data_IF_870695941487
#
_entry.id   IF_870695941487
#
_cell.length_a   1.000
_cell.length_b   1.000
_cell.length_c   1.000
_cell.angle_alpha   90.00
_cell.angle_beta   90.00
_cell.angle_gamma   90.00
#
_symmetry.space_group_name_H-M   'P 1'
#
loop_
_entity.id
_entity.type
_entity.pdbx_description
1 polymer ?
#
# COMPACT_ATOMS: atom_id res chain seq x y z
N UNK A 1 1.39 -23.87 14.84
CA UNK A 1 0.85 -22.46 15.09
C UNK A 1 -0.53 -22.24 14.57
N UNK A 2 -0.35 -21.35 13.24
CA UNK A 2 -1.63 -21.17 12.36
C UNK A 2 -3.25 -22.41 13.02
N UNK A 3 -3.07 -23.60 12.63
CA UNK A 3 -4.05 -24.31 13.33
C UNK A 3 -4.43 -24.42 14.69
N UNK A 4 -3.37 -23.90 15.76
CA UNK A 4 -3.61 -23.79 17.30
C UNK A 4 -4.52 -22.15 17.02
N UNK A 5 -3.95 -21.44 16.87
CA UNK A 5 -4.77 -20.00 16.48
C UNK A 5 -6.08 -20.23 15.83
N UNK A 6 -6.20 -21.29 15.25
CA UNK A 6 -7.28 -21.67 14.31
C UNK A 6 -8.77 -22.00 15.22
N UNK A 7 -8.47 -22.79 16.09
CA UNK A 7 -8.91 -23.38 17.45
C UNK A 7 -9.44 -22.48 18.53
N UNK A 8 -8.61 -21.01 18.27
CA UNK A 8 -8.74 -19.98 19.13
C UNK A 8 -7.90 -20.28 20.37
N UNK A 9 -6.70 -20.68 20.28
CA UNK A 9 -6.17 -20.89 21.50
C UNK A 9 -5.19 -19.13 21.35
N UNK A 10 -5.28 -18.79 22.51
CA UNK A 10 -5.27 -17.24 22.86
C UNK A 10 -2.96 -17.24 22.39
N UNK A 11 -2.26 -17.89 23.15
CA UNK A 11 -0.98 -17.90 22.93
C UNK A 11 -0.55 -17.96 21.09
N UNK A 12 -1.24 -19.05 20.61
CA UNK A 12 -1.29 -19.04 18.93
C UNK A 12 -1.21 -17.71 18.09
N UNK A 13 -2.48 -17.32 18.48
CA UNK A 13 -3.08 -15.94 18.32
C UNK A 13 -2.54 -14.98 18.01
N UNK A 14 -1.53 -15.02 19.79
CA UNK A 14 -0.98 -14.01 19.52
C UNK A 14 0.54 -13.50 19.10
N UNK A 15 1.13 -15.09 18.94
CA UNK A 15 2.56 -15.30 17.92
C UNK A 15 1.90 -15.25 16.65
N UNK A 16 0.78 -15.34 16.07
CA UNK A 16 0.48 -14.86 14.90
C UNK A 16 0.34 -13.13 14.42
N UNK A 17 -0.07 -12.81 15.40
CA UNK A 17 -0.64 -11.05 15.12
C UNK A 17 1.05 -10.43 15.49
N UNK A 18 1.98 -11.06 16.05
CA UNK A 18 3.25 -10.53 16.42
C UNK A 18 4.23 -10.67 15.32
N UNK A 19 3.93 -11.91 14.43
CA UNK A 19 4.45 -12.30 12.92
C UNK A 19 3.83 -10.87 11.92
N UNK A 20 2.58 -11.48 12.21
CA UNK A 20 2.22 -10.52 11.09
C UNK A 20 2.54 -8.52 11.03
N UNK A 21 2.62 -8.37 12.50
CA UNK A 21 2.61 -7.04 12.68
C UNK A 21 3.70 -6.51 11.80
N UNK A 22 5.00 -7.02 12.03
CA UNK A 22 5.70 -6.50 11.21
C UNK A 22 6.35 -6.71 9.55
N UNK A 23 5.36 -7.73 8.65
CA UNK A 23 4.75 -7.14 7.33
C UNK A 23 4.10 -6.72 7.00
N UNK A 24 3.07 -6.40 8.14
CA UNK A 24 1.90 -5.30 7.26
C UNK A 24 2.57 -4.12 8.13
N UNK A 25 3.33 -3.48 8.64
CA UNK A 25 3.72 -2.36 9.17
C UNK A 25 4.83 -1.90 8.10
N UNK A 26 5.50 -2.90 7.70
CA UNK A 26 6.11 -2.38 6.16
C UNK A 26 5.57 -2.41 5.06
N UNK A 27 3.97 -3.37 4.90
CA UNK A 27 3.48 -3.18 3.25
C UNK A 27 2.56 -1.57 3.94
N UNK A 28 2.37 -1.41 4.76
CA UNK A 28 1.75 -0.26 5.07
C UNK A 28 2.27 1.16 5.24
N UNK A 29 3.36 1.36 5.11
CA UNK A 29 4.45 2.69 5.40
C UNK A 29 4.59 2.98 4.11
N UNK A 30 4.57 1.61 3.27
CA UNK A 30 5.20 1.72 1.48
C UNK A 30 3.85 2.19 0.97
N UNK A 31 2.53 1.52 0.94
CA UNK A 31 1.26 1.45 0.45
C UNK A 31 0.42 2.87 0.88
N UNK A 32 0.50 3.47 2.24
CA UNK A 32 -0.54 3.74 2.42
C UNK A 32 -0.44 5.28 3.15
N UNK A 33 -0.99 6.88 2.23
CA UNK A 33 -0.99 8.43 2.09
C UNK A 33 -0.74 8.41 4.07
N UNK A 34 -1.15 8.12 4.79
CA UNK A 34 -1.67 8.58 5.85
C UNK A 34 -0.30 8.52 6.87
N UNK A 35 -0.24 9.54 7.62
CA UNK A 35 1.33 9.81 8.27
C UNK A 35 0.94 8.60 9.69
N UNK A 36 -0.12 8.41 10.16
CA UNK A 36 0.11 7.33 11.54
C UNK A 36 -0.60 6.26 11.21
N UNK A 37 0.31 5.00 10.34
CA UNK A 37 0.31 4.18 9.85
C UNK A 37 -0.39 2.79 10.94
N UNK A 38 -0.21 3.24 12.48
CA UNK A 38 -0.52 2.03 13.38
C UNK A 38 -1.86 1.80 13.70
N UNK A 39 -2.71 2.55 13.11
CA UNK A 39 -3.67 2.78 13.02
C UNK A 39 -4.54 2.16 12.45
N UNK A 40 -4.11 2.09 11.52
CA UNK A 40 -4.43 1.19 10.55
C UNK A 40 -4.02 -0.42 10.13
N UNK A 41 -3.07 -0.53 11.23
CA UNK A 41 -2.25 -1.83 11.08
C UNK A 41 -2.69 -2.35 12.37
N UNK A 42 -3.58 -1.83 13.34
CA UNK A 42 -4.07 -1.79 14.79
C UNK A 42 -5.05 -2.39 14.35
N UNK A 43 -6.33 -2.10 13.51
CA UNK A 43 -7.33 -2.12 13.15
C UNK A 43 -7.30 -3.76 12.27
N UNK A 44 -6.20 -3.93 11.30
CA UNK A 44 -5.74 -4.55 10.38
C UNK A 44 -5.94 -6.01 11.24
N UNK A 45 -5.12 -6.17 12.81
CA UNK A 45 -4.73 -6.90 13.71
C UNK A 45 -6.20 -7.40 14.56
N UNK A 46 -6.89 -6.34 14.68
CA UNK A 46 -8.28 -6.76 15.53
C UNK A 46 -9.48 -7.55 14.28
N UNK A 47 -9.14 -6.87 12.71
CA UNK A 47 -9.81 -7.83 11.88
C UNK A 47 -9.01 -9.42 12.25
N UNK A 48 -7.49 -9.73 11.84
CA UNK A 48 -7.00 -11.03 11.56
C UNK A 48 -7.53 -11.92 12.66
N UNK A 49 -7.78 -11.16 14.24
CA UNK A 49 -7.84 -12.01 15.35
C UNK A 49 -9.20 -12.77 15.25
N UNK A 50 -9.69 -12.25 14.56
CA UNK A 50 -11.20 -12.92 14.38
C UNK A 50 -11.03 -13.37 13.30
N UNK A 51 -10.95 -13.06 12.68
CA UNK A 51 -10.71 -13.90 10.79
C UNK A 51 -9.91 -15.59 11.19
N UNK A 52 -9.00 -15.42 11.70
CA UNK A 52 -8.13 -16.71 12.08
C UNK A 52 -8.51 -18.00 11.57
N UNK A 53 -9.61 -18.16 12.76
CA UNK A 53 -10.69 -19.42 13.29
C UNK A 53 -11.28 -19.30 11.84
N UNK A 54 -11.65 -18.69 10.96
CA UNK A 54 -12.09 -19.30 9.54
C UNK A 54 -11.09 -19.44 8.51
N UNK A 55 -10.08 -19.16 9.16
CA UNK A 55 -8.84 -19.71 7.75
C UNK A 55 -9.11 -21.23 7.40
N UNK A 56 -9.60 -21.02 5.99
CA UNK A 56 -9.59 -22.40 5.39
C UNK A 56 -7.65 -23.26 4.84
N UNK A 57 -7.06 -22.02 4.45
CA UNK A 57 -5.96 -22.06 3.62
C UNK A 57 -4.88 -21.46 4.04
N UNK A 58 -3.76 -21.28 4.39
CA UNK A 58 -2.40 -20.89 5.28
C UNK A 58 -1.86 -19.93 3.86
N UNK A 59 -2.09 -20.53 2.92
CA UNK A 59 -1.48 -19.44 1.49
C UNK A 59 -2.27 -18.34 1.34
N UNK A 60 -3.38 -18.60 1.79
CA UNK A 60 -4.54 -16.93 1.16
C UNK A 60 -4.54 -16.04 2.49
N UNK A 61 -3.89 -16.71 3.45
CA UNK A 61 -3.61 -15.47 4.83
C UNK A 61 -2.81 -14.28 4.51
N UNK A 62 -1.88 -14.62 3.73
CA UNK A 62 -0.89 -13.06 3.76
C UNK A 62 -2.14 -12.52 2.47
N UNK A 63 -1.88 -13.03 1.38
CA UNK A 63 -2.91 -12.04 0.24
C UNK A 63 -4.35 -11.38 0.94
N UNK A 64 -4.82 -12.20 1.64
CA UNK A 64 -6.09 -11.21 2.26
C UNK A 64 -5.74 -10.21 2.99
N UNK A 65 -4.65 -10.82 3.86
CA UNK A 65 -4.43 -9.63 5.41
C UNK A 65 -3.73 -8.22 4.31
N UNK A 66 -3.16 -8.75 3.24
CA UNK A 66 -2.97 -6.94 2.35
C UNK A 66 -3.63 -6.42 2.01
N UNK A 67 -4.60 -6.95 1.51
CA UNK A 67 -6.03 -6.65 1.14
C UNK A 67 -6.85 -5.74 2.41
N UNK A 68 -7.26 -6.42 3.59
CA UNK A 68 -7.32 -5.75 4.92
C UNK A 68 -6.67 -4.37 5.66
N UNK A 69 -4.91 -4.56 5.19
CA UNK A 69 -4.46 -3.26 5.58
C UNK A 69 -4.63 -2.13 4.25
N UNK A 70 -4.72 -2.31 3.43
CA UNK A 70 -4.89 -1.73 2.33
C UNK A 70 -6.46 -1.00 2.69
N UNK A 71 -7.23 -1.57 2.87
CA UNK A 71 -8.62 -1.15 3.44
C UNK A 71 -8.66 -0.41 4.48
N UNK A 72 -8.06 -0.99 5.61
CA UNK A 72 -8.15 0.64 6.57
C UNK A 72 -7.49 1.57 6.13
N UNK A 73 -6.20 1.70 5.95
CA UNK A 73 -5.09 2.44 5.43
C UNK A 73 -6.29 3.74 4.77
N UNK A 74 -6.92 3.39 3.55
CA UNK A 74 -7.81 4.02 3.11
C UNK A 74 -9.01 4.72 3.63
N UNK A 75 -9.76 3.30 4.44
CA UNK A 75 -10.50 3.97 5.32
C UNK A 75 -10.22 5.16 6.44
N UNK A 76 -9.11 5.34 7.01
CA UNK A 76 -8.08 6.41 7.58
C UNK A 76 -7.74 7.71 6.47
N UNK A 77 -7.63 7.21 6.02
CA UNK A 77 -7.55 8.66 4.48
C UNK A 77 -8.62 9.03 4.42
N UNK A 78 -9.65 8.63 4.21
CA UNK A 78 -10.80 8.98 3.96
C UNK A 78 -11.43 9.68 4.95
N UNK A 79 -11.17 9.57 6.17
CA UNK A 79 -11.91 10.33 7.62
C UNK A 79 -11.21 11.29 7.96
N UNK A 80 -9.44 10.97 7.79
CA UNK A 80 -8.98 12.05 8.24
C UNK A 80 -8.70 13.15 7.35
N UNK A 81 -8.28 13.21 5.63
CA UNK A 81 -7.90 13.55 4.88
C UNK A 81 -9.19 14.39 4.14
N UNK A 82 -10.18 14.06 3.80
CA UNK A 82 -11.38 14.05 3.26
C UNK A 82 -11.15 13.77 1.79
N UNK A 83 -10.50 12.74 1.46
CA UNK A 83 -9.82 12.37 0.53
C UNK A 83 -9.90 11.07 -0.15
N UNK A 84 -10.90 10.60 -0.95
CA UNK A 84 -10.77 8.97 -1.46
C UNK A 84 -10.77 8.90 -3.37
N UNK A 85 -9.28 9.06 -3.71
CA UNK A 85 -9.21 9.32 -5.28
C UNK A 85 -8.91 8.12 -5.97
N UNK A 86 -9.29 6.87 -4.96
CA UNK A 86 -9.02 5.54 -5.57
C UNK A 86 -10.27 4.69 -5.82
N UNK A 87 -11.23 4.78 -7.18
CA UNK A 87 -12.47 4.37 -7.78
C UNK A 87 -11.77 2.72 -7.99
N UNK A 88 -11.43 1.84 -7.22
CA UNK A 88 -11.14 0.31 -6.72
C UNK A 88 -11.81 -0.04 -8.19
N UNK A 89 -13.13 -0.09 -8.39
CA UNK A 89 -13.34 -1.14 -9.44
C UNK A 89 -12.85 -0.88 -10.88
N UNK A 90 -12.51 0.79 -11.24
CA UNK A 90 -11.93 0.82 -12.34
C UNK A 90 -10.64 0.47 -12.54
N UNK A 91 -9.42 0.38 -11.54
CA UNK A 91 -8.53 0.06 -10.76
C UNK A 91 -8.27 -1.23 -11.17
N UNK A 92 -9.42 -2.12 -10.90
CA UNK A 92 -9.39 -3.88 -10.66
C UNK A 92 -9.82 -3.75 -12.56
N UNK A 93 -10.36 -2.60 -12.99
CA UNK A 93 -10.83 -3.19 -14.22
C UNK A 93 -9.77 -3.28 -15.25
N UNK A 94 -8.97 -1.98 -15.71
CA UNK A 94 -8.14 -1.73 -16.30
C UNK A 94 -6.74 -2.90 -15.95
N UNK A 95 -6.31 -3.35 -14.22
CA UNK A 95 -5.53 -4.58 -13.81
C UNK A 95 -5.85 -5.90 -14.65
N UNK A 96 -6.59 -6.08 -14.56
CA UNK A 96 -7.44 -7.28 -15.11
C UNK A 96 -7.68 -6.88 -16.53
N UNK A 97 -7.44 -5.89 -17.16
CA UNK A 97 -7.81 -6.03 -19.14
C UNK A 97 -6.17 -5.66 -19.36
N UNK A 98 -5.70 -5.79 -19.23
CA UNK A 98 -3.67 -5.43 -19.00
C UNK A 98 -3.33 -7.02 -19.33
N UNK A 99 -2.21 -7.23 -19.85
CA UNK A 99 -1.01 -8.20 -19.64
C UNK A 99 -0.16 -7.73 -18.54
N UNK A 100 0.77 -8.48 -17.69
CA UNK A 100 1.82 -7.76 -17.23
C UNK A 100 2.86 -7.17 -17.91
N UNK A 101 3.30 -7.59 -18.94
CA UNK A 101 4.05 -6.48 -20.00
C UNK A 101 3.53 -5.22 -20.79
N UNK A 102 2.69 -5.44 -20.61
CA UNK A 102 1.90 -4.10 -21.24
C UNK A 102 1.63 -3.32 -19.92
N UNK A 103 0.91 -3.44 -19.03
CA UNK A 103 0.87 -3.01 -17.82
C UNK A 103 2.41 -2.32 -17.67
N UNK A 104 3.48 -2.95 -17.62
CA UNK A 104 4.74 -2.32 -16.86
C UNK A 104 5.39 -1.27 -18.29
N UNK A 105 4.70 -1.74 -19.62
CA UNK A 105 5.02 -0.37 -20.61
C UNK A 105 4.13 0.72 -20.22
N UNK A 106 3.02 0.74 -19.74
CA UNK A 106 1.95 1.82 -19.12
C UNK A 106 2.59 1.84 -17.71
N UNK A 107 3.34 1.32 -17.38
CA UNK A 107 4.14 2.38 -16.12
C UNK A 107 5.27 2.92 -16.58
N UNK A 108 6.20 2.57 -17.21
CA UNK A 108 7.39 2.95 -17.89
C UNK A 108 6.65 4.47 -18.44
N UNK A 109 6.16 4.53 -19.34
CA UNK A 109 5.79 5.75 -19.93
C UNK A 109 5.16 6.64 -19.04
N UNK A 110 4.48 6.45 -18.05
CA UNK A 110 3.64 7.10 -17.07
C UNK A 110 4.63 8.10 -15.95
N UNK A 111 5.48 7.16 -16.07
CA UNK A 111 7.25 7.37 -15.64
C UNK A 111 7.45 8.69 -16.17
N UNK A 112 8.06 8.26 -17.38
CA UNK A 112 8.43 9.16 -18.52
C UNK A 112 7.47 10.66 -18.45
N UNK A 113 6.49 10.40 -18.32
CA UNK A 113 5.70 11.52 -18.46
C UNK A 113 5.63 12.90 -17.41
N UNK A 114 6.33 12.13 -16.60
CA UNK A 114 6.31 13.00 -15.08
C UNK A 114 7.79 14.24 -15.54
N UNK A 115 7.10 15.54 -14.98
CA UNK A 115 8.36 16.00 -14.58
C UNK A 115 9.58 15.39 -13.23
N UNK A 116 10.89 15.95 -13.82
CA UNK A 116 12.42 15.18 -13.14
C UNK A 116 11.98 15.18 -11.70
N UNK A 117 11.72 16.23 -11.47
CA UNK A 117 11.58 16.47 -9.41
C UNK A 117 10.75 14.75 -9.42
N UNK A 118 9.98 14.75 -9.65
CA UNK A 118 8.21 13.65 -9.85
C UNK A 118 8.85 12.33 -9.98
N UNK A 119 9.70 12.33 -10.99
CA UNK A 119 10.37 11.24 -11.45
C UNK A 119 11.57 10.24 -10.46
N UNK A 120 12.43 11.09 -10.56
CA UNK A 120 13.04 10.87 -9.22
C UNK A 120 13.08 10.54 -8.07
N UNK A 121 12.09 10.97 -7.26
CA UNK A 121 11.19 11.17 -5.82
C UNK A 121 10.63 9.47 -6.29
N UNK A 122 9.81 9.00 -7.24
CA UNK A 122 9.39 7.62 -7.00
C UNK A 122 10.60 6.95 -7.42
N UNK A 123 11.34 6.81 -8.38
CA UNK A 123 12.66 6.15 -8.27
C UNK A 123 13.36 5.62 -6.91
N UNK A 124 13.91 7.01 -6.28
CA UNK A 124 14.16 6.78 -5.15
C UNK A 124 13.28 5.72 -4.18
N UNK A 125 12.44 5.91 -3.76
CA UNK A 125 11.38 5.54 -3.26
C UNK A 125 11.05 4.34 -3.41
N UNK A 126 10.33 4.18 -4.73
CA UNK A 126 9.63 2.80 -4.98
C UNK A 126 10.96 1.47 -5.85
N UNK A 127 11.60 2.17 -6.58
CA UNK A 127 13.03 1.32 -7.26
C UNK A 127 14.30 1.44 -5.92
N UNK A 128 14.91 2.25 -5.16
CA UNK A 128 16.01 2.15 -4.66
C UNK A 128 15.64 1.80 -3.25
N UNK A 129 14.19 2.01 -2.79
CA UNK A 129 13.46 1.40 -1.72
C UNK A 129 14.09 2.68 -0.50
N UNK A 130 14.19 4.11 -0.44
CA UNK A 130 14.74 4.55 0.08
C UNK A 130 13.51 5.27 1.10
N UNK A 131 13.87 5.42 2.45
CA UNK A 131 12.82 6.17 3.67
C UNK A 131 12.72 7.40 2.67
N UNK A 132 11.84 7.92 3.72
CA UNK A 132 11.26 9.34 3.67
C UNK A 132 12.44 10.06 4.38
N UNK A 133 13.13 9.89 4.84
CA UNK A 133 14.00 10.86 5.63
C UNK A 133 15.80 10.51 4.70
N UNK A 134 15.77 9.19 4.39
CA UNK A 134 17.04 9.17 3.54
C UNK A 134 16.65 9.95 2.19
N UNK A 135 15.72 10.02 1.55
CA UNK A 135 15.25 10.87 0.39
C UNK A 135 15.07 12.40 0.72
N UNK A 136 14.67 12.75 1.91
CA UNK A 136 14.84 14.29 2.18
C UNK A 136 16.00 14.67 2.77
N UNK A 137 17.17 13.75 3.28
CA UNK A 137 18.69 14.51 3.19
C UNK A 137 19.58 13.98 1.98
N UNK A 138 18.99 13.32 1.05
CA UNK A 138 19.76 13.21 -0.39
C UNK A 138 19.06 14.47 -1.10
N UNK A 139 18.03 14.64 -1.22
CA UNK A 139 17.21 15.93 -2.22
C UNK A 139 17.62 17.33 -1.17
N UNK A 140 18.08 17.50 -0.21
CA UNK A 140 17.84 18.56 0.26
C UNK A 140 16.15 19.14 0.92
N UNK A 141 15.54 18.02 0.96
CA UNK A 141 14.17 18.67 1.20
C UNK A 141 13.76 18.13 2.75
N UNK A 142 12.57 18.93 3.34
CA UNK A 142 12.00 18.51 4.47
C UNK A 142 11.43 16.88 4.66
N UNK A 143 11.40 16.37 4.82
CA UNK A 143 10.34 15.25 5.28
C UNK A 143 8.98 15.54 4.95
N UNK A 144 8.36 16.32 5.02
CA UNK A 144 7.15 16.67 5.13
C UNK A 144 7.20 17.34 3.30
N UNK A 145 8.08 18.07 2.85
CA UNK A 145 8.48 18.58 1.48
C UNK A 145 8.00 16.93 0.85
N UNK A 146 9.18 16.39 1.18
CA UNK A 146 9.30 14.73 0.20
C UNK A 146 8.15 14.14 0.53
N UNK A 147 7.40 14.05 1.72
CA UNK A 147 5.87 13.19 1.38
C UNK A 147 5.05 13.89 0.50
N UNK A 148 5.13 15.24 0.19
CA UNK A 148 3.83 16.40 -0.45
C UNK A 148 4.76 15.55 -1.80
N UNK A 149 5.76 15.94 -2.11
CA UNK A 149 6.15 15.93 -3.62
C UNK A 149 5.63 14.17 -4.42
N UNK A 150 6.44 13.09 -3.16
CA UNK A 150 5.87 11.91 -3.55
C UNK A 150 4.72 11.57 -4.32
N UNK A 151 3.88 11.97 -3.00
CA UNK A 151 2.15 11.90 -3.10
C UNK A 151 1.60 12.37 -4.67
N UNK A 152 2.16 13.90 -4.82
CA UNK A 152 1.82 14.47 -6.05
C UNK A 152 2.63 13.61 -7.15
N UNK A 153 3.62 13.05 -7.15
CA UNK A 153 3.96 12.18 -8.33
C UNK A 153 3.18 11.21 -8.61
N UNK A 154 2.97 10.91 -7.34
CA UNK A 154 1.93 9.11 -7.49
C UNK A 154 0.81 9.52 -8.22
N UNK A 155 -0.24 10.37 -7.67
CA UNK A 155 -1.58 11.50 -8.59
C UNK A 155 -0.86 11.32 -10.04
N UNK A 156 -0.26 11.62 -10.41
CA UNK A 156 0.21 12.50 -11.63
C UNK A 156 0.22 11.37 -12.52
N UNK A 157 1.22 10.05 -11.92
CA UNK A 157 1.08 8.57 -12.21
C UNK A 157 -0.03 7.88 -13.12
N UNK A 158 -0.44 7.99 -11.63
CA UNK A 158 -2.34 7.44 -11.88
C UNK A 158 -3.42 7.92 -12.87
N UNK A 159 -2.93 8.95 -12.81
CA UNK A 159 -4.16 10.26 -13.63
C UNK A 159 -3.64 9.84 -15.23
N UNK A 160 -2.04 9.73 -15.35
CA UNK A 160 -1.88 9.17 -16.48
C UNK A 160 -2.41 7.75 -17.14
N UNK A 161 -2.35 6.59 -15.87
CA UNK A 161 -2.69 5.67 -16.23
C UNK A 161 -4.32 5.05 -16.68
N UNK A 162 -5.09 6.23 -16.16
CA UNK A 162 -6.43 6.12 -15.69
C UNK A 162 -6.87 6.60 -17.32
N UNK A 163 -6.21 7.44 -17.39
CA UNK A 163 -6.60 8.25 -18.89
C UNK A 163 -6.29 7.18 -20.22
N UNK A 164 -5.44 6.99 -20.03
CA UNK A 164 -4.99 5.79 -21.23
C UNK A 164 -6.21 4.60 -21.04
N UNK A 165 -7.29 4.09 -20.07
CA UNK A 165 -7.82 3.26 -19.84
C UNK A 165 -9.15 3.55 -20.79
N UNK A 166 -9.71 4.94 -20.71
CA UNK A 166 -10.52 5.63 -21.46
C UNK A 166 -10.81 5.13 -23.23
N UNK A 167 -9.85 4.66 -23.90
CA UNK A 167 -9.77 4.34 -25.29
C UNK A 167 -9.78 2.80 -25.51
#
# INVERSE_FOLDING_TARGET
MIDAARRGEPAAIDRLLVLCHRDIRRYAQRSCSISDVDDAIQESLLVLSRFVASLRHTRALSTWLFRVVRRECRRLARTTLRWDPWDEARVEALVHARTPAALRLDIAHALESLPEHYREIVVLRDFEELTLHEIAAQLGLSVAATKSRLHRARELTREYLLAGSAA
#
